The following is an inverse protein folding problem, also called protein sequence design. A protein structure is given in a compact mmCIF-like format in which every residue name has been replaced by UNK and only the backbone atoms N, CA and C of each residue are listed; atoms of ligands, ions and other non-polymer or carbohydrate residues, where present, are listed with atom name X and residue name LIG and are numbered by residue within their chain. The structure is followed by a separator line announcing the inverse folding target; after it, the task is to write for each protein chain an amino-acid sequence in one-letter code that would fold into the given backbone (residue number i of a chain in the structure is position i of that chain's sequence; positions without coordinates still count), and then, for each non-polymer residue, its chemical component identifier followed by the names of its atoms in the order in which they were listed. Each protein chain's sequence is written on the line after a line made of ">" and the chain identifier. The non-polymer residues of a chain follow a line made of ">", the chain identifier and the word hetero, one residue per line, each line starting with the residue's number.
data_IF_657944859711
#
_entry.id   IF_657944859711
#
_cell.length_a   1.000
_cell.length_b   1.000
_cell.length_c   1.000
_cell.angle_alpha   90.00
_cell.angle_beta   90.00
_cell.angle_gamma   90.00
#
_symmetry.space_group_name_H-M   'P 1'
#
loop_
_entity.id
_entity.type
_entity.pdbx_description
1 polymer ?
#
# COMPACT_ATOMS: atom_id res chain seq x y z
N UNK A 1 -14.17 -7.52 14.84
CA UNK A 1 -12.65 -7.44 14.42
C UNK A 1 -12.17 -6.00 14.21
N UNK A 2 -11.12 -5.55 14.52
CA UNK A 2 -10.66 -3.88 14.87
C UNK A 2 -10.05 -3.42 13.27
N UNK A 3 -10.73 -2.26 12.48
CA UNK A 3 -10.35 -2.08 11.21
C UNK A 3 -8.98 -1.58 11.65
N UNK A 4 -8.82 -1.96 10.42
CA UNK A 4 -6.87 -1.27 10.36
C UNK A 4 -6.86 -0.27 9.42
N UNK A 5 -6.24 1.19 9.71
CA UNK A 5 -6.28 2.03 8.06
C UNK A 5 -4.91 1.68 7.27
N UNK A 6 -5.12 0.99 6.31
CA UNK A 6 -4.13 1.16 4.82
C UNK A 6 -3.67 2.82 4.89
N UNK A 7 -2.46 3.27 4.24
CA UNK A 7 -2.37 4.60 4.41
C UNK A 7 -0.93 4.18 3.46
N UNK A 8 -1.03 5.16 2.31
CA UNK A 8 0.20 5.57 1.53
C UNK A 8 1.05 6.35 2.11
N UNK A 9 2.12 5.91 2.59
CA UNK A 9 2.99 6.33 3.47
C UNK A 9 4.26 7.03 2.41
N UNK A 10 5.20 7.44 2.79
CA UNK A 10 6.23 8.33 1.74
C UNK A 10 7.40 7.26 2.68
N UNK A 11 7.84 6.81 1.83
CA UNK A 11 9.53 6.19 2.11
C UNK A 11 10.61 6.85 2.07
N UNK A 12 11.48 6.66 2.93
CA UNK A 12 12.93 7.12 3.14
C UNK A 12 13.93 6.23 3.76
N UNK A 13 15.09 7.15 3.07
CA UNK A 13 16.20 5.91 3.47
C UNK A 13 17.68 6.80 3.54
N UNK A 14 18.35 6.32 4.64
CA UNK A 14 19.28 7.62 5.33
C UNK A 14 18.39 8.87 5.14
N UNK A 15 17.49 9.40 5.58
CA UNK A 15 16.64 10.79 4.99
C UNK A 15 16.31 11.52 4.12
N UNK A 16 16.68 10.94 2.84
CA UNK A 16 16.19 10.75 1.17
C UNK A 16 15.33 10.35 1.13
N UNK A 17 14.30 11.17 0.53
CA UNK A 17 13.18 10.57 0.18
C UNK A 17 13.28 9.35 -1.09
N UNK A 18 13.04 8.30 -1.04
CA UNK A 18 12.27 7.40 -2.23
C UNK A 18 11.55 7.02 -2.86
N UNK A 19 10.66 7.42 -2.51
CA UNK A 19 9.47 6.85 -2.78
C UNK A 19 8.08 6.64 -1.84
N UNK A 20 6.99 6.14 -2.23
CA UNK A 20 5.90 5.65 -1.57
C UNK A 20 5.56 4.08 -1.42
N UNK A 21 4.95 3.68 -0.02
CA UNK A 21 4.66 2.48 -0.26
C UNK A 21 3.46 2.05 0.95
N UNK A 22 2.25 1.07 0.83
CA UNK A 22 1.27 0.69 1.81
C UNK A 22 2.07 0.55 2.89
N UNK A 23 1.24 1.04 4.02
CA UNK A 23 1.38 0.70 5.34
C UNK A 23 0.49 0.66 6.31
N UNK A 24 0.56 -0.43 7.64
CA UNK A 24 -0.70 -0.20 8.58
C UNK A 24 0.53 0.12 9.65
N UNK A 25 0.05 1.00 11.05
CA UNK A 25 0.48 0.82 11.65
C UNK A 25 1.79 2.20 11.58
N UNK A 26 2.26 2.51 10.75
CA UNK A 26 3.98 2.44 10.75
C UNK A 26 4.72 1.44 10.19
N UNK A 27 4.40 0.33 9.73
CA UNK A 27 5.01 -0.57 9.19
C UNK A 27 4.78 -0.99 7.66
N UNK A 28 5.52 -1.09 6.43
CA UNK A 28 5.33 -1.67 5.51
C UNK A 28 4.57 -2.87 4.99
N UNK A 29 3.53 -2.84 4.03
CA UNK A 29 2.81 -3.86 3.89
C UNK A 29 3.89 -5.18 2.91
N UNK A 30 3.51 -6.18 4.08
CA UNK A 30 4.68 -7.32 3.44
C UNK A 30 3.81 -7.97 2.15
N UNK A 31 5.12 -8.41 1.29
CA UNK A 31 4.87 -8.74 -0.06
C UNK A 31 4.65 -7.34 -1.33
N UNK A 32 4.74 -6.32 -0.48
CA UNK A 32 4.81 -4.83 -2.05
C UNK A 32 6.02 -5.47 -2.67
N UNK A 33 5.76 -5.47 -3.56
CA UNK A 33 6.60 -5.61 -5.03
C UNK A 33 7.45 -4.65 -5.65
N UNK A 34 5.84 -3.64 -5.70
CA UNK A 34 6.04 -2.48 -6.74
C UNK A 34 4.96 -1.75 -6.48
N UNK A 35 5.06 -0.25 -6.34
CA UNK A 35 3.79 1.00 -6.36
C UNK A 35 4.19 2.22 -7.17
N UNK A 36 3.04 1.67 -8.01
CA UNK A 36 3.06 2.89 -9.15
C UNK A 36 2.37 4.12 -9.08
N UNK A 37 2.64 5.45 -8.73
CA UNK A 37 1.85 6.62 -8.84
C UNK A 37 1.30 7.38 -9.99
N UNK A 38 0.22 7.53 -10.78
CA UNK A 38 0.59 8.34 -11.62
C UNK A 38 -0.53 9.71 -11.55
N UNK A 39 0.04 10.69 -11.41
CA UNK A 39 -0.34 11.98 -11.13
C UNK A 39 0.03 12.80 -12.59
N UNK A 40 -1.86 13.07 -12.71
CA UNK A 40 -2.08 14.24 -13.83
C UNK A 40 -3.30 15.10 -13.03
N UNK A 41 -2.97 16.46 -13.97
CA UNK A 41 -3.93 17.68 -13.42
C UNK A 41 -5.27 16.78 -12.49
N UNK A 42 -5.90 17.53 -11.57
CA UNK A 42 -6.92 17.74 -10.98
C UNK A 42 -8.20 17.56 -12.20
N UNK A 43 -8.75 16.18 -12.30
CA UNK A 43 -9.45 15.85 -13.09
C UNK A 43 -9.22 14.77 -14.06
N UNK A 44 -7.77 14.88 -14.23
CA UNK A 44 -7.40 13.43 -15.18
C UNK A 44 -7.07 12.50 -14.49
N UNK A 45 -7.10 11.33 -15.03
CA UNK A 45 -7.17 9.79 -14.63
C UNK A 45 -6.03 9.67 -14.16
N UNK A 46 -5.76 10.18 -12.65
CA UNK A 46 -5.18 10.22 -11.32
C UNK A 46 -5.52 8.36 -10.83
N UNK A 47 -4.27 7.65 -10.47
CA UNK A 47 -4.36 6.32 -10.20
C UNK A 47 -2.90 6.11 -9.28
N UNK A 48 -3.36 5.23 -8.39
CA UNK A 48 -2.51 4.43 -7.72
C UNK A 48 -2.29 2.69 -8.00
N UNK A 49 -1.50 1.88 -7.86
CA UNK A 49 -1.09 0.50 -8.82
C UNK A 49 -0.20 -0.12 -7.61
N UNK A 50 -0.74 -0.90 -6.97
CA UNK A 50 0.19 -1.34 -6.14
C UNK A 50 0.02 -3.27 -6.53
N UNK A 51 1.68 -3.49 -6.64
CA UNK A 51 1.55 -5.22 -6.64
C UNK A 51 2.04 -5.81 -5.46
N UNK A 52 1.57 -6.91 -5.30
CA UNK A 52 1.58 -7.70 -4.07
C UNK A 52 1.90 -8.72 -4.46
N UNK A 53 3.25 -9.51 -3.99
CA UNK A 53 3.30 -11.13 -4.34
C UNK A 53 2.52 -11.80 -3.32
N UNK A 54 2.02 -12.78 -3.98
CA UNK A 54 0.91 -13.47 -3.74
C UNK A 54 1.56 -14.79 -3.44
N UNK A 55 0.93 -15.09 -1.99
CA UNK A 55 1.59 -16.34 -1.21
C UNK A 55 0.73 -17.08 -0.81
N UNK A 56 0.22 -18.57 -0.75
CA UNK A 56 -1.32 -18.94 0.29
C UNK A 56 -1.45 -19.20 1.16
N UNK A 57 -0.04 -18.82 1.80
CA UNK A 57 0.10 -18.53 3.54
C UNK A 57 -0.53 -17.23 4.22
N UNK A 58 -0.89 -16.07 2.91
CA UNK A 58 -1.02 -14.93 3.06
C UNK A 58 -3.53 -14.81 3.37
N UNK A 59 -3.50 -15.70 2.80
CA UNK A 59 -5.16 -15.80 2.52
C UNK A 59 -5.69 -16.54 3.88
N UNK A 60 -4.77 -17.43 4.76
CA UNK A 60 -4.99 -18.38 5.83
C UNK A 60 -5.11 -17.06 7.10
N UNK A 61 -4.38 -16.28 7.37
CA UNK A 61 -4.28 -15.20 8.07
C UNK A 61 -5.29 -13.74 7.76
N UNK A 62 -5.33 -13.42 6.51
CA UNK A 62 -5.80 -12.06 6.20
C UNK A 62 -6.93 -11.99 7.00
N UNK A 63 -7.65 -10.92 7.37
CA UNK A 63 -9.10 -11.05 7.60
C UNK A 63 -9.55 -9.78 6.26
N UNK A 64 -10.94 -10.64 5.98
CA UNK A 64 -11.96 -10.13 5.00
C UNK A 64 -11.84 -8.63 4.99
N UNK A 65 -11.61 -8.27 4.04
CA UNK A 65 -12.29 -6.31 4.40
C UNK A 65 -13.81 -6.33 3.36
N UNK A 66 -14.78 -5.57 4.30
CA UNK A 66 -15.84 -5.38 3.95
C UNK A 66 -15.77 -3.83 3.86
N UNK A 67 -16.50 -3.16 2.40
CA UNK A 67 -16.42 -1.83 2.33
C UNK A 67 -18.09 -1.56 2.24
N UNK A 68 -18.31 -0.91 3.08
CA UNK A 68 -19.64 0.10 3.03
C UNK A 68 -19.86 1.17 2.42
#
# INVERSE_FOLDING_TARGET
>A
MKEQQVKLSKLYKGGKWIGYGLSVDGQLLSGQMDLSITTTPLGQNNSVVVTLAWQPSLITEAPDIHLD
#
